data_IF_106625090126
#
_entry.id   IF_106625090126
#
_cell.length_a   1.000
_cell.length_b   1.000
_cell.length_c   1.000
_cell.angle_alpha   90.00
_cell.angle_beta   90.00
_cell.angle_gamma   90.00
#
_symmetry.space_group_name_H-M   'P 1'
#
loop_
_entity.id
_entity.type
_entity.pdbx_description
1 polymer ?
#
# COMPACT_ATOMS: atom_id res chain seq x y z
N UNK A 1 12.62 -1.16 15.27
CA UNK A 1 12.13 -1.76 15.16
C UNK A 1 10.63 -2.16 14.11
N UNK A 2 10.94 -3.61 13.29
CA UNK A 2 9.85 -3.08 11.90
C UNK A 2 8.66 -3.71 11.97
N UNK A 3 7.57 -2.67 11.76
CA UNK A 3 6.37 -2.86 12.00
C UNK A 3 5.31 -3.08 10.75
N UNK A 4 4.53 -4.13 11.00
CA UNK A 4 3.61 -4.24 10.00
C UNK A 4 2.35 -4.04 10.21
N UNK A 5 1.78 -3.23 9.34
CA UNK A 5 0.01 -2.36 9.76
C UNK A 5 -1.22 -3.30 8.99
N UNK A 6 -1.99 -4.00 9.95
CA UNK A 6 -2.58 -4.82 9.28
C UNK A 6 -3.97 -4.30 9.51
N UNK A 7 -3.91 -3.34 10.05
CA UNK A 7 -5.50 -3.08 9.88
C UNK A 7 -6.18 -1.97 9.15
N UNK A 8 -6.89 -2.46 8.73
CA UNK A 8 -8.38 -1.73 7.73
C UNK A 8 -7.88 -0.48 6.73
N UNK A 9 -7.28 -0.95 5.73
CA UNK A 9 -7.02 -0.40 4.49
C UNK A 9 -8.21 -1.14 3.62
N UNK A 10 -8.88 -0.04 3.33
CA UNK A 10 -9.89 0.06 2.25
C UNK A 10 -10.11 0.40 0.82
N UNK A 11 -9.02 1.43 0.43
CA UNK A 11 -8.71 1.93 -0.77
C UNK A 11 -7.06 2.05 -0.83
N UNK A 12 -7.46 2.64 -1.71
CA UNK A 12 -5.51 2.85 -2.22
C UNK A 12 -4.57 4.04 -1.77
N UNK A 13 -6.09 4.79 -1.49
CA UNK A 13 -5.54 6.27 -0.10
C UNK A 13 -5.15 5.66 0.97
N UNK A 14 -5.70 4.45 1.49
CA UNK A 14 -5.10 3.98 3.13
C UNK A 14 -3.36 3.89 2.46
N UNK A 15 -3.31 2.84 1.52
CA UNK A 15 -2.53 2.31 0.86
C UNK A 15 -0.79 3.54 0.81
N UNK A 16 -1.23 4.60 0.12
CA UNK A 16 -0.48 6.08 -0.01
C UNK A 16 -0.42 6.80 1.25
N UNK A 17 -1.48 6.72 1.78
CA UNK A 17 -1.40 7.30 3.26
C UNK A 17 -0.32 6.64 4.50
N UNK A 18 -0.12 5.20 4.44
CA UNK A 18 0.70 4.24 4.87
C UNK A 18 2.45 4.60 4.73
N UNK A 19 2.39 4.73 3.45
CA UNK A 19 3.79 5.32 2.91
C UNK A 19 4.09 6.11 3.35
N UNK A 20 3.80 7.38 3.75
CA UNK A 20 4.08 8.56 4.24
C UNK A 20 4.52 8.23 5.55
N UNK A 21 4.20 7.23 6.55
CA UNK A 21 4.93 6.44 7.72
C UNK A 21 6.11 5.75 7.70
N UNK A 22 6.57 5.38 6.33
CA UNK A 22 7.98 4.94 6.62
C UNK A 22 8.93 4.90 7.29
N UNK A 23 8.82 6.26 7.82
CA UNK A 23 9.70 7.41 8.86
C UNK A 23 9.33 6.46 10.30
N UNK A 24 8.26 5.88 10.20
CA UNK A 24 7.87 5.63 11.66
C UNK A 24 8.65 3.82 11.95
N UNK A 25 9.03 3.33 10.88
CA UNK A 25 9.81 1.85 10.80
C UNK A 25 8.63 1.32 10.16
N UNK A 26 7.52 2.02 9.69
CA UNK A 26 6.81 0.73 9.10
C UNK A 26 6.90 0.30 7.99
N UNK A 27 7.11 -1.21 7.48
CA UNK A 27 7.73 -1.74 6.37
C UNK A 27 6.99 -2.66 5.84
N UNK A 28 5.85 -2.69 5.95
CA UNK A 28 4.69 -3.48 4.97
C UNK A 28 3.13 -2.97 5.80
N UNK A 29 2.52 -3.54 4.71
CA UNK A 29 1.03 -2.95 5.02
C UNK A 29 0.49 -4.60 4.72
N UNK A 30 -0.73 -5.37 5.36
CA UNK A 30 -1.80 -6.61 4.88
C UNK A 30 -2.79 -5.62 5.01
N UNK A 31 -3.35 -6.11 3.59
CA UNK A 31 -4.23 -6.21 3.15
C UNK A 31 -5.60 -7.18 2.79
N UNK A 32 -6.26 -7.78 2.92
CA UNK A 32 -7.29 -8.73 3.01
C UNK A 32 -8.89 -8.21 1.98
N UNK A 33 -9.38 -8.23 3.29
CA UNK A 33 -11.01 -7.69 2.50
C UNK A 33 -11.28 -6.59 1.37
N UNK A 34 -10.34 -5.99 1.61
CA UNK A 34 -10.52 -5.09 0.05
C UNK A 34 -10.09 -5.42 -1.24
N UNK A 35 -9.42 -6.64 -1.49
CA UNK A 35 -8.62 -7.53 -2.64
C UNK A 35 -9.87 -8.38 -2.39
N UNK A 36 -10.59 -8.88 -1.36
CA UNK A 36 -11.65 -9.99 -1.96
C UNK A 36 -12.33 -9.25 -2.32
N UNK A 37 -12.99 -8.13 -2.21
CA UNK A 37 -14.65 -7.30 -2.17
C UNK A 37 -14.08 -6.68 -3.45
N UNK A 38 -12.70 -6.74 -4.05
CA UNK A 38 -12.20 -6.54 -5.76
C UNK A 38 -12.36 -5.25 -5.83
N UNK A 39 -12.70 -4.32 -4.35
CA UNK A 39 -12.03 -3.10 -4.31
C UNK A 39 -11.31 -1.99 -4.91
N UNK A 40 -10.00 -3.12 -5.49
CA UNK A 40 -8.64 -2.53 -5.89
C UNK A 40 -7.91 -3.83 -6.37
N UNK A 41 -7.21 -3.73 -7.43
CA UNK A 41 -6.86 -5.13 -8.07
C UNK A 41 -5.28 -4.62 -7.05
N UNK A 42 -4.45 -6.47 -6.82
CA UNK A 42 -3.05 -6.21 -5.93
C UNK A 42 -2.11 -5.35 -6.60
N UNK A 43 -1.98 -5.36 -8.16
CA UNK A 43 -1.27 -4.81 -9.04
C UNK A 43 -1.43 -2.83 -8.93
N UNK A 44 -2.93 -2.45 -8.89
CA UNK A 44 -3.30 -1.41 -7.88
C UNK A 44 -2.88 -0.84 -7.01
N UNK A 45 -2.64 -1.78 -6.45
CA UNK A 45 -2.12 -1.95 -4.61
C UNK A 45 -0.66 -1.44 -4.71
N UNK A 46 0.17 -2.35 -4.72
CA UNK A 46 1.66 -2.27 -5.22
C UNK A 46 1.80 -1.01 -6.46
N UNK A 47 1.29 -0.73 -6.76
CA UNK A 47 1.56 0.36 -7.88
C UNK A 47 1.02 1.57 -6.33
N UNK A 48 0.37 1.85 -5.74
CA UNK A 48 -0.26 2.85 -4.37
C UNK A 48 1.26 2.89 -3.61
N UNK A 49 1.57 1.46 -3.12
CA UNK A 49 2.90 1.51 -2.19
C UNK A 49 3.97 1.83 -2.99
N UNK A 50 4.69 1.43 -3.91
CA UNK A 50 5.45 2.13 -4.48
C UNK A 50 5.74 3.83 -5.22
N UNK A 51 4.56 4.46 -4.72
CA UNK A 51 4.77 6.38 -4.59
C UNK A 51 5.24 6.24 -6.16
N UNK A 52 4.32 6.50 -6.92
CA UNK A 52 4.34 6.82 -8.37
C UNK A 52 5.73 7.07 -9.19
N UNK A 53 6.31 6.28 -9.14
CA UNK A 53 7.99 6.07 -9.68
C UNK A 53 7.02 5.98 -11.40
N UNK A 54 6.53 6.40 -11.90
CA UNK A 54 7.00 6.70 -13.79
C UNK A 54 7.97 5.76 -14.03
N UNK A 55 8.23 4.70 -14.40
CA UNK A 55 8.70 4.18 -14.60
C UNK A 55 9.38 4.63 -16.03
N UNK A 56 10.15 5.56 -16.43
CA UNK A 56 10.58 6.08 -17.86
C UNK A 56 11.55 5.05 -18.28
N UNK A 57 10.92 3.88 -19.44
CA UNK A 57 11.58 3.66 -19.85
C UNK A 57 12.45 4.25 -20.92
N UNK A 58 13.95 3.98 -21.02
CA UNK A 58 14.94 4.35 -21.63
C UNK A 58 15.02 3.55 -22.91
#
# INVERSE_FOLDING_TARGET
GDVIYSGGVGSLDDIRALTRLRHRGIRGVIVGRALYLGKFTLAQAVEAAKGGRVLTEG
#
